data_IF_823689274187
#
_entry.id   IF_823689274187
#
_cell.length_a   1.000
_cell.length_b   1.000
_cell.length_c   1.000
_cell.angle_alpha   90.00
_cell.angle_beta   90.00
_cell.angle_gamma   90.00
#
_symmetry.space_group_name_H-M   'P 1'
#
loop_
_entity.id
_entity.type
_entity.pdbx_description
1 polymer ?
#
# COMPACT_ATOMS: atom_id res chain seq x y z
N UNK A 1 -23.59 19.43 42.18
CA UNK A 1 -21.79 19.59 41.76
C UNK A 1 -21.67 18.71 41.02
N UNK A 2 -22.41 17.10 40.91
CA UNK A 2 -21.83 15.95 40.41
C UNK A 2 -22.13 15.55 38.70
N UNK A 3 -22.78 16.87 38.11
CA UNK A 3 -23.37 16.37 36.39
C UNK A 3 -22.33 17.47 36.18
N UNK A 4 -21.72 18.58 36.36
CA UNK A 4 -20.09 19.13 36.15
C UNK A 4 -19.28 18.51 35.83
N UNK A 5 -19.48 17.41 36.67
CA UNK A 5 -17.59 16.49 36.07
C UNK A 5 -17.99 15.44 35.49
N UNK A 6 -19.01 15.56 34.99
CA UNK A 6 -19.47 14.13 34.12
C UNK A 6 -18.93 14.74 32.82
N UNK A 7 -19.18 16.32 32.38
CA UNK A 7 -19.06 17.15 31.28
C UNK A 7 -17.47 17.04 30.97
N UNK A 8 -16.96 17.35 31.94
CA UNK A 8 -15.36 16.99 31.52
C UNK A 8 -14.67 16.01 30.94
N UNK A 9 -15.54 14.55 31.37
CA UNK A 9 -15.01 13.20 30.94
C UNK A 9 -15.14 13.39 29.69
N UNK A 10 -16.41 14.03 29.18
CA UNK A 10 -16.79 13.22 27.67
C UNK A 10 -15.83 14.16 26.35
N UNK A 11 -15.73 15.25 26.98
CA UNK A 11 -14.36 16.01 25.93
C UNK A 11 -13.05 15.42 25.57
N UNK A 12 -12.55 14.55 26.18
CA UNK A 12 -11.62 13.83 26.26
C UNK A 12 -11.16 13.09 25.00
N UNK A 13 -12.56 12.36 24.01
CA UNK A 13 -12.35 11.73 23.27
C UNK A 13 -12.26 11.69 21.58
N UNK A 14 -12.37 13.31 21.86
CA UNK A 14 -12.27 13.72 20.38
C UNK A 14 -11.05 14.11 19.68
N UNK A 15 -10.51 13.25 18.97
CA UNK A 15 -9.38 13.60 18.51
C UNK A 15 -7.57 13.25 18.59
N UNK A 16 -7.96 11.88 17.97
CA UNK A 16 -6.58 10.94 17.25
C UNK A 16 -7.41 10.59 15.95
N UNK A 17 -6.54 10.80 15.14
CA UNK A 17 -7.08 9.71 13.71
C UNK A 17 -7.05 10.60 12.67
N UNK A 18 -7.31 11.75 12.34
CA UNK A 18 -6.85 12.31 10.90
C UNK A 18 -5.34 13.27 10.77
N UNK A 19 -4.76 13.34 12.29
CA UNK A 19 -3.22 14.11 11.58
C UNK A 19 -2.21 12.04 10.79
N UNK A 20 -2.45 10.82 11.25
CA UNK A 20 -2.26 10.00 11.62
C UNK A 20 -2.07 9.55 10.31
N UNK A 21 -3.70 9.76 9.93
CA UNK A 21 -3.75 9.18 8.09
C UNK A 21 -3.29 9.98 7.30
N UNK A 22 -3.03 11.24 7.40
CA UNK A 22 -2.85 12.56 6.64
C UNK A 22 -1.43 12.07 6.46
N UNK A 23 -0.39 11.58 7.42
CA UNK A 23 0.96 11.03 7.40
C UNK A 23 1.02 10.05 6.74
N UNK A 24 0.20 9.13 6.87
CA UNK A 24 0.32 7.67 6.51
C UNK A 24 0.31 7.92 4.89
N UNK A 25 -0.73 8.85 4.47
CA UNK A 25 -0.85 9.46 3.12
C UNK A 25 0.16 9.57 2.28
N UNK A 26 0.68 11.04 3.03
CA UNK A 26 2.06 11.51 2.70
C UNK A 26 3.13 10.19 2.57
N UNK A 27 3.48 9.61 3.24
CA UNK A 27 4.53 8.62 2.93
C UNK A 27 4.11 7.64 1.70
N UNK A 28 2.97 6.94 1.58
CA UNK A 28 2.60 6.64 0.45
C UNK A 28 2.93 6.97 -0.95
N UNK A 29 2.27 8.53 -0.97
CA UNK A 29 2.34 9.32 -2.47
C UNK A 29 4.57 9.31 -2.30
N UNK A 30 5.22 9.29 -1.57
CA UNK A 30 6.53 9.55 -1.98
C UNK A 30 6.67 8.64 -1.96
N UNK A 31 6.63 6.89 -2.12
CA UNK A 31 7.14 6.18 -2.33
C UNK A 31 7.37 5.89 -3.84
N UNK A 32 8.03 4.97 -4.31
CA UNK A 32 8.47 4.64 -5.98
C UNK A 32 8.91 3.65 -5.85
N UNK A 33 8.62 2.68 -6.91
CA UNK A 33 9.02 1.49 -7.46
C UNK A 33 9.35 1.27 -9.28
N UNK A 34 9.42 0.90 -9.38
CA UNK A 34 10.06 0.32 -11.49
C UNK A 34 10.07 -0.96 -11.84
N UNK A 35 10.21 -1.62 -10.73
CA UNK A 35 11.07 -3.32 -10.75
C UNK A 35 10.57 -4.50 -11.43
N UNK A 36 11.09 -5.16 -11.83
CA UNK A 36 10.80 -6.80 -11.98
C UNK A 36 11.53 -7.53 -10.88
N UNK A 37 10.11 -8.44 -10.56
CA UNK A 37 10.75 -9.26 -9.26
C UNK A 37 11.45 -10.45 -9.27
N UNK A 38 12.67 -10.23 -8.88
CA UNK A 38 13.25 -11.02 -8.37
C UNK A 38 13.72 -12.49 -7.37
N UNK A 39 12.71 -11.91 -6.38
CA UNK A 39 12.64 -12.00 -4.83
C UNK A 39 11.29 -11.28 -4.30
N UNK A 40 10.74 -12.15 -3.79
CA UNK A 40 9.48 -11.79 -2.84
C UNK A 40 9.89 -11.94 -1.41
N UNK A 41 10.39 -11.37 -1.09
CA UNK A 41 10.90 -11.78 0.76
C UNK A 41 9.78 -12.29 1.87
N UNK A 42 8.33 -11.51 1.17
CA UNK A 42 7.32 -12.07 2.12
C UNK A 42 6.21 -13.02 2.44
N UNK A 43 6.60 -14.04 1.67
CA UNK A 43 6.37 -14.85 1.05
C UNK A 43 6.93 -16.70 2.05
N UNK A 44 8.15 -16.23 2.75
CA UNK A 44 8.83 -17.09 3.35
C UNK A 44 7.97 -17.53 4.70
N UNK A 45 8.32 -18.68 4.96
CA UNK A 45 7.20 -19.00 6.67
C UNK A 45 7.61 -18.26 7.68
N UNK A 46 9.19 -17.59 7.84
CA UNK A 46 9.26 -16.79 8.66
C UNK A 46 9.22 -15.24 8.51
N UNK A 47 8.10 -14.75 7.07
CA UNK A 47 8.54 -13.80 6.74
C UNK A 47 7.32 -12.84 6.70
N UNK A 48 6.14 -13.55 7.15
CA UNK A 48 4.83 -12.91 7.53
C UNK A 48 4.85 -11.71 8.85
N UNK A 49 6.20 -11.93 9.85
CA UNK A 49 6.50 -11.26 10.70
C UNK A 49 7.80 -9.95 10.81
N UNK A 50 7.86 -9.88 9.41
CA UNK A 50 8.45 -8.35 8.61
C UNK A 50 8.04 -7.08 8.70
N UNK A 51 6.81 -7.36 9.20
CA UNK A 51 5.87 -5.89 9.58
C UNK A 51 5.57 -5.23 8.01
N UNK A 52 6.64 -5.10 7.53
CA UNK A 52 6.30 -3.87 6.07
C UNK A 52 6.50 -5.16 4.79
N UNK A 53 6.35 -4.41 3.29
CA UNK A 53 6.55 -5.23 2.16
C UNK A 53 8.54 -5.07 1.95
N UNK A 54 8.69 -6.43 1.62
CA UNK A 54 10.27 -6.57 1.30
C UNK A 54 10.38 -6.93 -0.36
N UNK A 55 10.82 -6.59 -0.77
CA UNK A 55 10.88 -7.15 -2.23
C UNK A 55 12.34 -6.69 -2.70
N UNK A 56 13.42 -7.65 -4.38
CA UNK A 56 14.41 -7.75 -4.79
C UNK A 56 13.78 -8.10 -5.86
N UNK A 57 14.59 -6.59 -6.92
CA UNK A 57 14.09 -6.79 -8.30
C UNK A 57 15.38 -6.30 -9.29
N UNK A 58 14.91 -6.34 -10.50
CA UNK A 58 16.38 -5.57 -11.45
C UNK A 58 14.90 -4.22 -11.79
N UNK A 59 15.56 -2.51 -11.60
CA UNK A 59 14.84 -1.50 -12.04
C UNK A 59 14.66 -1.85 -13.71
N UNK A 60 13.74 -1.61 -14.30
CA UNK A 60 13.34 -1.32 -15.51
C UNK A 60 13.67 -1.02 -16.73
N UNK A 61 14.35 0.61 -16.43
CA UNK A 61 14.97 1.78 -16.96
C UNK A 61 16.79 1.26 -16.85
N UNK A 62 17.16 0.94 -15.39
CA UNK A 62 18.49 0.88 -15.15
C UNK A 62 18.79 -0.69 -15.65
N UNK A 63 18.10 -1.36 -15.34
CA UNK A 63 18.80 -2.83 -15.76
C UNK A 63 19.44 -3.11 -13.69
N UNK A 64 19.29 -2.23 -12.97
CA UNK A 64 20.52 -2.72 -11.98
C UNK A 64 19.36 -3.23 -10.95
N UNK A 65 20.28 -3.83 -10.05
CA UNK A 65 19.53 -4.70 -8.97
C UNK A 65 18.79 -3.69 -7.98
N UNK A 66 17.77 -3.58 -7.78
CA UNK A 66 17.23 -2.45 -6.74
C UNK A 66 15.87 -3.46 -5.38
N UNK A 67 15.97 -2.88 -4.46
CA UNK A 67 15.54 -3.32 -3.58
C UNK A 67 14.01 -2.31 -2.96
N UNK A 68 12.97 -2.64 -2.93
CA UNK A 68 11.50 -1.92 -2.64
C UNK A 68 11.19 -2.25 -1.05
N UNK A 69 11.12 -1.74 -0.36
CA UNK A 69 11.29 -2.00 1.45
C UNK A 69 10.35 -0.24 1.87
N UNK A 70 9.23 -0.23 1.42
CA UNK A 70 8.67 0.59 2.04
C UNK A 70 8.23 0.65 3.54
N UNK A 71 8.48 2.40 3.89
CA UNK A 71 8.42 2.42 5.28
C UNK A 71 6.98 2.65 5.96
N UNK A 72 6.28 1.96 5.45
CA UNK A 72 4.60 1.27 6.02
C UNK A 72 4.20 0.41 5.85
N UNK A 73 3.86 -0.47 6.64
CA UNK A 73 2.92 -1.42 6.61
C UNK A 73 1.60 -2.17 5.88
N UNK A 74 1.05 -1.07 5.04
CA UNK A 74 0.56 -0.82 3.90
C UNK A 74 0.19 -1.36 2.79
N UNK A 75 1.53 -2.33 2.34
CA UNK A 75 1.82 -2.88 1.11
C UNK A 75 1.73 -4.27 1.39
N UNK A 76 2.06 -4.72 2.97
CA UNK A 76 2.44 -5.94 3.01
C UNK A 76 1.44 -6.69 2.95
N UNK A 77 0.17 -6.61 3.12
CA UNK A 77 -0.92 -8.17 3.11
C UNK A 77 -1.24 -8.04 1.48
N UNK A 78 -0.71 -7.34 0.61
CA UNK A 78 -0.55 -7.48 -0.82
C UNK A 78 -0.04 -8.16 -1.38
N UNK A 79 1.51 -8.55 -0.71
CA UNK A 79 2.26 -9.62 -1.09
C UNK A 79 2.16 -10.50 -1.51
N UNK A 80 1.37 -11.33 -1.15
CA UNK A 80 0.57 -12.68 -1.75
C UNK A 80 0.40 -12.29 -3.53
N UNK A 81 -0.12 -11.39 -3.37
CA UNK A 81 -0.41 -11.34 -5.06
C UNK A 81 1.09 -11.35 -6.13
N UNK A 82 2.10 -10.77 -5.41
CA UNK A 82 3.62 -10.82 -6.52
C UNK A 82 4.05 -12.25 -5.96
N UNK A 83 4.58 -12.28 -7.39
CA UNK A 83 5.48 -13.35 -7.57
C UNK A 83 6.92 -13.22 -8.75
N UNK A 84 7.80 -13.98 -8.31
CA UNK A 84 9.07 -13.82 -9.36
C UNK A 84 8.24 -13.95 -10.50
N UNK A 85 9.21 -13.00 -11.26
CA UNK A 85 8.72 -12.12 -12.60
C UNK A 85 7.82 -11.37 -13.05
N UNK A 86 7.28 -11.13 -12.03
CA UNK A 86 6.09 -10.03 -11.88
C UNK A 86 6.66 -8.75 -12.16
N UNK A 87 6.01 -7.35 -12.75
CA UNK A 87 6.64 -6.36 -12.69
C UNK A 87 5.67 -5.20 -11.61
N UNK A 88 6.75 -4.98 -10.18
CA UNK A 88 5.65 -3.84 -9.54
C UNK A 88 6.22 -2.35 -10.02
N UNK A 89 5.16 -1.44 -10.19
CA UNK A 89 5.13 -0.15 -10.40
C UNK A 89 4.61 0.56 -9.29
N UNK A 90 5.13 1.34 -8.86
CA UNK A 90 4.79 2.36 -7.88
C UNK A 90 4.96 3.90 -8.16
N UNK A 91 4.01 4.82 -8.57
CA UNK A 91 4.63 5.64 -9.07
C UNK A 91 4.51 6.95 -7.85
N UNK A 92 5.59 8.07 -7.65
CA UNK A 92 5.52 8.94 -6.86
C UNK A 92 4.22 9.89 -7.36
N UNK A 93 3.59 10.49 -6.34
CA UNK A 93 2.07 11.38 -6.67
C UNK A 93 1.06 10.49 -6.35
N UNK A 94 1.01 9.10 -6.15
CA UNK A 94 -0.39 8.20 -6.75
C UNK A 94 -0.23 7.51 -5.35
N UNK A 95 -1.54 7.13 -5.18
CA UNK A 95 -1.61 6.42 -3.68
C UNK A 95 -1.55 4.99 -4.75
N UNK A 96 -1.54 4.49 -5.61
CA UNK A 96 -1.84 3.24 -6.46
C UNK A 96 -0.25 2.41 -6.74
N UNK A 97 -0.61 1.22 -6.18
CA UNK A 97 0.55 -0.17 -6.87
C UNK A 97 -0.41 -1.01 -8.01
N UNK A 98 0.41 -0.86 -9.02
CA UNK A 98 0.53 -1.66 -10.15
C UNK A 98 1.36 -3.11 -10.15
N UNK A 99 0.72 -4.24 -10.42
CA UNK A 99 1.69 -5.38 -10.40
C UNK A 99 1.23 -6.17 -11.84
N UNK A 100 1.73 -5.49 -12.33
CA UNK A 100 1.45 -6.04 -13.83
C UNK A 100 2.11 -7.81 -13.91
N UNK A 101 1.35 -8.87 -14.36
CA UNK A 101 1.34 -10.36 -14.51
C UNK A 101 0.97 -10.24 -16.16
N UNK A 102 1.51 -11.55 -16.69
CA UNK A 102 1.80 -12.13 -17.82
C UNK A 102 0.09 -11.41 -18.63
N UNK A 103 -0.93 -11.89 -18.11
CA UNK A 103 -2.10 -12.31 -18.67
C UNK A 103 -3.34 -10.85 -17.37
N UNK A 104 -2.51 -10.38 -16.62
CA UNK A 104 -3.53 -9.65 -15.75
C UNK A 104 -2.94 -8.20 -15.24
N UNK A 105 -3.36 -7.39 -14.83
CA UNK A 105 -3.04 -6.63 -13.86
C UNK A 105 -3.43 -6.66 -12.58
N UNK A 106 -2.99 -6.14 -11.41
CA UNK A 106 -3.64 -6.24 -10.42
C UNK A 106 -3.33 -5.15 -9.61
N UNK A 107 -4.23 -3.65 -9.74
CA UNK A 107 -3.90 -2.78 -9.09
C UNK A 107 -4.42 -2.58 -7.39
N UNK A 108 -3.55 -1.87 -6.62
CA UNK A 108 -3.91 -1.65 -5.02
C UNK A 108 -4.08 -0.21 -4.99
N UNK A 109 -5.69 0.34 -4.74
CA UNK A 109 -5.35 1.59 -4.17
C UNK A 109 -6.11 1.72 -2.74
N UNK A 110 -4.68 2.99 -2.34
CA UNK A 110 -4.92 3.70 -1.13
C UNK A 110 -6.07 5.03 -1.47
N UNK A 111 -6.33 5.24 -2.64
CA UNK A 111 -6.87 6.71 -2.77
C UNK A 111 -7.95 6.69 -1.88
N UNK A 112 -8.21 8.17 -1.59
CA UNK A 112 -9.54 8.75 -0.66
C UNK A 112 -9.06 7.95 1.07
N UNK A 113 -8.28 7.26 0.91
CA UNK A 113 -7.89 6.49 2.36
C UNK A 113 -8.77 7.36 3.68
N UNK A 114 -8.24 8.33 3.92
CA UNK A 114 -8.29 9.44 4.65
C UNK A 114 -9.79 9.94 4.84
N UNK A 115 -10.95 10.10 3.56
CA UNK A 115 -11.87 10.29 3.56
C UNK A 115 -12.68 9.43 3.01
N UNK A 116 -13.23 8.99 4.78
CA UNK A 116 -14.09 8.01 4.57
C UNK A 116 -15.42 8.03 3.98
N UNK A 117 -15.93 9.18 3.08
CA UNK A 117 -16.98 9.86 2.27
C UNK A 117 -16.49 9.43 0.72
N UNK A 118 -15.58 9.31 0.71
CA UNK A 118 -14.80 9.25 -0.71
C UNK A 118 -14.27 7.77 -0.73
N UNK A 119 -13.87 7.06 -0.18
CA UNK A 119 -13.62 5.86 0.52
C UNK A 119 -14.57 4.42 -0.34
N UNK A 120 -13.87 4.17 -1.14
CA UNK A 120 -14.69 2.49 -1.45
C UNK A 120 -13.37 1.27 -1.08
N UNK A 121 -13.62 0.65 -0.08
CA UNK A 121 -13.27 -1.06 -0.06
C UNK A 121 -13.45 -1.86 -1.12
N UNK A 122 -14.21 -1.49 -1.95
CA UNK A 122 -14.28 -2.44 -3.25
C UNK A 122 -13.45 -1.75 -3.86
N UNK A 123 -12.44 -0.76 -4.09
CA UNK A 123 -11.59 -0.25 -5.35
C UNK A 123 -10.54 -0.08 -4.71
N UNK A 124 -10.12 -0.81 -3.61
CA UNK A 124 -8.85 -1.28 -3.11
C UNK A 124 -7.79 -2.36 -3.57
N UNK A 125 -8.35 -2.92 -4.03
CA UNK A 125 -8.13 -4.13 -5.08
C UNK A 125 -8.82 -4.61 -6.40
N UNK A 126 -8.01 -4.47 -7.28
CA UNK A 126 -8.90 -4.72 -8.47
C UNK A 126 -7.84 -5.18 -9.65
N UNK A 127 -8.55 -6.67 -10.32
CA UNK A 127 -7.98 -7.47 -11.06
C UNK A 127 -8.65 -7.17 -11.85
N UNK A 128 -7.42 -6.91 -13.25
CA UNK A 128 -8.33 -6.65 -14.56
C UNK A 128 -7.34 -7.63 -15.49
N UNK A 129 -7.99 -8.51 -16.54
CA UNK A 129 -7.50 -9.18 -17.62
C UNK A 129 -6.91 -8.31 -18.57
N UNK A 130 -5.58 -8.29 -19.14
CA UNK A 130 -4.97 -7.45 -20.05
C UNK A 130 -5.91 -7.48 -20.97
N UNK A 131 -6.30 -8.48 -21.62
CA UNK A 131 -7.73 -8.30 -22.78
C UNK A 131 -8.74 -7.43 -22.58
N UNK A 132 -9.26 -6.71 -21.62
CA UNK A 132 -9.86 -5.93 -21.67
C UNK A 132 -9.46 -4.01 -21.54
N UNK A 133 -8.31 -4.52 -21.97
CA UNK A 133 -7.46 -3.07 -22.30
C UNK A 133 -7.62 -2.79 -23.40
N UNK A 134 -8.45 -2.18 -24.02
CA UNK A 134 -8.77 -1.80 -25.87
C UNK A 134 -7.62 -0.65 -25.96
#
# INVERSE_FOLDING_TARGET
>A
MKKILLLLILSMFCGCGESQCNDFHKIVLKQQSNIIIDRNYNTEKSSFALGTLKLKGRNLETNKSEYFHPDTRGWQPFAQYISIGDTVIKKKGEAIMYIYKKDTIVSISYENFCDKTKYDQNQVLKIMVRDSIK
#
